data_IF_832134348100
#
_entry.id   IF_832134348100
#
_cell.length_a   1.000
_cell.length_b   1.000
_cell.length_c   1.000
_cell.angle_alpha   90.00
_cell.angle_beta   90.00
_cell.angle_gamma   90.00
#
_symmetry.space_group_name_H-M   'P 1'
#
loop_
_entity.id
_entity.type
_entity.pdbx_description
1 polymer ?
#
# COMPACT_ATOMS: atom_id res chain seq x y z
N UNK A 1 11.12 28.07 14.34
CA UNK A 1 11.51 27.65 13.15
C UNK A 1 10.53 27.53 12.20
N UNK A 2 10.40 28.07 10.69
CA UNK A 2 9.64 28.24 10.23
C UNK A 2 8.94 27.13 9.22
N UNK A 3 7.48 27.70 8.80
CA UNK A 3 7.49 26.09 8.37
C UNK A 3 7.96 25.77 7.48
N UNK A 4 8.74 26.56 6.18
CA UNK A 4 9.46 25.72 5.12
C UNK A 4 10.58 24.92 5.48
N UNK A 5 11.19 25.51 6.65
CA UNK A 5 12.44 24.68 7.74
C UNK A 5 11.85 23.80 8.18
N UNK A 6 11.01 23.84 8.74
CA UNK A 6 10.41 22.25 9.00
C UNK A 6 9.92 21.37 8.25
N UNK A 7 9.37 21.89 7.16
CA UNK A 7 9.59 20.74 6.25
C UNK A 7 10.51 20.11 5.51
N UNK A 8 11.30 21.10 5.21
CA UNK A 8 12.66 20.23 4.43
C UNK A 8 13.17 19.42 5.60
N UNK A 9 13.65 19.25 7.03
CA UNK A 9 13.68 18.75 8.12
C UNK A 9 13.40 17.94 8.51
N UNK A 10 11.67 17.80 8.35
CA UNK A 10 10.89 16.50 8.17
C UNK A 10 11.11 15.62 6.83
N UNK A 11 11.41 16.03 5.90
CA UNK A 11 11.34 15.45 4.59
C UNK A 11 12.60 14.80 4.50
N UNK A 12 14.34 15.33 5.08
CA UNK A 12 15.23 14.96 5.53
C UNK A 12 15.53 13.66 6.42
N UNK A 13 14.59 13.41 7.23
CA UNK A 13 14.30 12.59 8.39
C UNK A 13 13.81 11.27 8.07
N UNK A 14 12.53 11.79 7.32
CA UNK A 14 11.82 10.79 6.62
C UNK A 14 12.84 9.85 5.61
N UNK A 15 13.41 10.38 4.39
CA UNK A 15 14.50 10.02 3.66
C UNK A 15 15.62 9.08 4.53
N UNK A 16 16.34 9.40 5.49
CA UNK A 16 17.20 8.93 6.53
C UNK A 16 16.46 7.53 6.82
N UNK A 17 15.24 7.57 7.80
CA UNK A 17 14.52 6.82 8.08
C UNK A 17 14.26 6.01 7.00
N UNK A 18 14.35 5.97 5.67
CA UNK A 18 13.76 4.61 4.64
C UNK A 18 15.15 4.08 4.43
N UNK A 19 16.29 4.78 4.57
CA UNK A 19 17.22 4.00 4.16
C UNK A 19 18.15 3.41 5.06
N UNK A 20 18.13 3.72 6.26
CA UNK A 20 18.17 2.74 7.69
C UNK A 20 17.03 1.81 7.59
N UNK A 21 15.84 1.80 7.69
CA UNK A 21 15.02 0.53 7.13
C UNK A 21 15.25 -0.21 6.63
N UNK A 22 16.09 0.24 5.26
CA UNK A 22 16.23 -0.55 4.03
C UNK A 22 17.95 -1.64 4.22
N UNK A 23 18.68 -0.96 5.17
CA UNK A 23 19.97 -1.25 5.19
C UNK A 23 20.04 -2.05 6.34
N UNK A 24 18.78 -1.78 7.75
CA UNK A 24 18.56 -3.16 8.33
C UNK A 24 17.90 -4.04 8.23
N UNK A 25 16.71 -4.04 7.56
CA UNK A 25 16.05 -5.20 6.63
C UNK A 25 16.87 -5.68 6.43
N UNK A 26 17.87 -5.38 5.40
CA UNK A 26 19.14 -5.92 4.37
C UNK A 26 20.17 -7.32 5.39
N UNK A 27 20.03 -6.86 6.92
CA UNK A 27 21.00 -7.10 7.64
C UNK A 27 20.56 -8.21 8.70
N UNK A 28 18.92 -8.84 8.23
CA UNK A 28 18.04 -9.28 8.97
C UNK A 28 18.22 -8.49 10.61
N UNK A 29 18.23 -7.89 11.12
CA UNK A 29 18.21 -7.11 12.30
C UNK A 29 16.97 -6.06 12.29
N UNK A 30 15.65 -6.93 13.01
CA UNK A 30 14.42 -6.08 13.32
C UNK A 30 14.43 -4.96 14.51
N UNK A 31 15.70 -5.38 15.15
CA UNK A 31 15.62 -4.24 16.38
C UNK A 31 15.71 -2.76 15.94
N UNK A 32 16.42 -2.55 14.43
CA UNK A 32 16.84 -1.55 14.57
C UNK A 32 15.87 -0.73 13.72
N UNK A 33 15.09 -1.25 12.89
CA UNK A 33 14.04 -0.60 12.11
C UNK A 33 12.77 0.10 13.29
N UNK A 34 12.55 -0.97 14.42
CA UNK A 34 11.60 -0.37 15.52
C UNK A 34 12.22 1.20 16.62
N UNK A 35 13.67 0.71 16.77
CA UNK A 35 14.23 1.74 17.44
C UNK A 35 14.01 3.20 16.66
N UNK A 36 14.71 2.59 15.02
CA UNK A 36 14.71 4.08 14.50
C UNK A 36 13.50 5.17 14.23
N UNK A 37 12.49 4.00 13.95
CA UNK A 37 10.74 4.52 14.21
C UNK A 37 10.24 5.48 15.24
N UNK A 38 11.05 4.82 16.37
CA UNK A 38 10.57 5.77 17.81
C UNK A 38 11.72 6.99 18.33
N UNK A 39 12.52 6.80 17.32
CA UNK A 39 13.30 8.03 17.84
C UNK A 39 12.48 8.98 16.51
N UNK A 40 12.46 8.35 15.36
CA UNK A 40 12.12 9.54 14.29
C UNK A 40 10.75 10.59 14.70
N UNK A 41 9.44 9.49 15.35
CA UNK A 41 8.80 10.04 15.90
C UNK A 41 9.22 11.17 17.10
N UNK A 42 9.99 10.40 18.00
CA UNK A 42 10.19 11.63 19.47
C UNK A 42 10.91 12.51 18.90
N UNK A 43 11.42 12.79 17.83
CA UNK A 43 12.27 13.94 17.29
C UNK A 43 11.23 14.77 16.40
N UNK A 44 10.25 14.04 15.77
CA UNK A 44 9.24 15.14 15.11
C UNK A 44 8.50 15.43 15.82
N UNK A 45 8.09 14.92 16.58
CA UNK A 45 7.31 15.74 17.73
C UNK A 45 8.07 16.82 18.89
N UNK A 46 9.26 16.98 18.92
CA UNK A 46 9.92 17.73 19.56
C UNK A 46 10.23 18.97 18.87
N UNK A 47 10.51 18.44 17.13
CA UNK A 47 10.75 19.54 16.10
C UNK A 47 9.56 20.15 16.24
N UNK A 48 8.21 19.59 15.64
CA UNK A 48 6.62 20.18 15.86
C UNK A 48 6.63 21.28 16.75
N UNK A 49 6.66 20.58 17.80
CA UNK A 49 6.49 21.71 19.21
C UNK A 49 7.37 23.27 18.94
N UNK A 50 8.42 23.38 18.49
CA UNK A 50 9.66 24.20 18.29
C UNK A 50 8.88 25.25 16.88
N UNK A 51 8.00 24.72 16.03
CA UNK A 51 7.35 25.11 14.97
C UNK A 51 6.40 26.03 15.26
N UNK A 52 6.77 27.69 15.32
CA UNK A 52 5.79 28.55 15.60
C UNK A 52 4.95 29.00 14.55
N UNK A 53 4.52 28.65 14.01
CA UNK A 53 3.48 28.87 12.78
C UNK A 53 2.32 27.69 12.44
N UNK A 54 1.04 28.23 12.24
CA UNK A 54 0.23 27.55 12.36
C UNK A 54 0.20 26.79 11.03
N UNK A 55 0.23 25.69 11.46
CA UNK A 55 0.25 24.12 10.70
C UNK A 55 -0.82 23.92 9.72
N UNK A 56 -1.55 24.78 10.16
CA UNK A 56 -3.30 24.03 9.36
C UNK A 56 -3.97 24.80 9.14
N UNK A 57 -4.00 24.98 7.42
CA UNK A 57 -5.77 26.12 6.99
C UNK A 57 -6.80 25.42 7.47
N UNK A 58 -7.57 26.24 8.04
CA UNK A 58 -8.99 25.37 8.76
C UNK A 58 -9.62 24.70 6.74
N UNK A 59 -9.08 25.62 6.32
CA UNK A 59 -9.83 24.15 4.77
C UNK A 59 -9.01 23.07 4.58
N UNK A 60 -7.96 22.62 5.33
CA UNK A 60 -7.15 21.30 5.02
C UNK A 60 -7.96 20.31 5.67
N UNK A 61 -9.18 20.62 6.82
CA UNK A 61 -9.61 20.43 7.85
C UNK A 61 -10.89 19.83 7.04
N UNK A 62 -11.99 21.03 6.10
CA UNK A 62 -13.52 20.49 5.63
C UNK A 62 -12.86 19.98 4.51
N UNK A 63 -11.65 20.47 3.98
CA UNK A 63 -11.75 19.12 2.51
C UNK A 63 -11.33 17.75 2.84
N UNK A 64 -10.53 17.32 3.31
CA UNK A 64 -9.74 16.01 3.46
C UNK A 64 -10.54 15.09 4.77
N UNK A 65 -11.18 15.94 5.43
CA UNK A 65 -12.39 15.07 6.71
C UNK A 65 -11.08 14.18 7.81
N UNK A 66 -11.97 15.26 8.99
CA UNK A 66 -11.43 14.40 10.10
C UNK A 66 -10.74 12.61 10.45
N UNK A 67 -12.34 12.47 9.81
CA UNK A 67 -12.30 11.01 9.93
C UNK A 67 -11.32 10.00 9.17
N UNK A 68 -11.23 10.60 7.70
CA UNK A 68 -10.47 10.38 6.96
C UNK A 68 -8.85 9.40 7.16
N UNK A 69 -8.50 11.36 7.71
CA UNK A 69 -7.31 11.65 7.75
C UNK A 69 -6.74 10.37 9.60
N UNK A 70 -8.18 10.36 9.92
CA UNK A 70 -7.56 9.39 11.43
C UNK A 70 -7.80 8.35 11.13
N UNK A 71 -8.32 7.43 9.74
CA UNK A 71 -8.50 6.11 9.45
C UNK A 71 -7.02 5.54 8.96
N UNK A 72 -6.47 6.59 7.96
CA UNK A 72 -5.45 6.26 7.70
C UNK A 72 -4.15 6.46 8.40
N UNK A 73 -4.12 7.06 9.53
CA UNK A 73 -2.97 6.87 10.34
C UNK A 73 -3.06 5.69 11.23
N UNK A 74 -4.43 5.06 11.59
CA UNK A 74 -4.82 4.03 12.49
C UNK A 74 -4.21 2.63 11.37
N UNK A 75 -4.53 2.64 10.27
CA UNK A 75 -4.40 1.54 9.62
C UNK A 75 -2.81 1.57 8.84
N UNK A 76 -2.34 2.83 8.63
CA UNK A 76 -0.52 3.01 8.99
C UNK A 76 -0.16 2.24 9.37
N UNK A 77 -0.23 2.81 10.81
CA UNK A 77 0.33 2.21 11.51
C UNK A 77 0.07 0.17 12.45
N UNK A 78 -0.76 0.28 12.19
CA UNK A 78 -1.45 -1.24 12.53
C UNK A 78 -1.02 -1.95 11.70
N UNK A 79 -0.79 -1.48 10.16
CA UNK A 79 0.02 -2.47 8.99
C UNK A 79 1.45 -2.25 9.30
N UNK A 80 1.98 -0.80 9.72
CA UNK A 80 3.37 -1.38 9.63
C UNK A 80 4.16 -2.35 10.93
N UNK A 81 3.17 -2.70 12.01
CA UNK A 81 3.52 -3.65 13.58
C UNK A 81 3.26 -4.77 12.52
N UNK A 82 2.06 -4.99 11.78
CA UNK A 82 1.95 -6.50 11.66
C UNK A 82 2.71 -6.74 10.29
N UNK A 83 3.24 -5.97 9.25
CA UNK A 83 4.36 -6.11 8.55
C UNK A 83 5.44 -6.73 9.05
N UNK A 84 6.17 -5.70 9.69
CA UNK A 84 7.09 -5.78 10.33
C UNK A 84 7.44 -7.60 11.45
N UNK A 85 6.17 -7.50 12.05
CA UNK A 85 5.89 -8.61 12.44
C UNK A 85 6.16 -10.11 11.80
N UNK A 86 5.76 -10.07 10.76
CA UNK A 86 5.10 -11.58 9.97
C UNK A 86 6.34 -11.49 8.81
N UNK A 87 7.01 -10.27 8.55
CA UNK A 87 8.52 -10.07 8.02
C UNK A 87 9.69 -10.70 8.98
N UNK A 88 9.69 -10.29 10.07
CA UNK A 88 10.31 -10.59 11.13
C UNK A 88 10.58 -12.63 11.74
N UNK A 89 9.27 -12.92 11.48
CA UNK A 89 8.77 -14.63 11.13
C UNK A 89 8.68 -15.36 10.04
N UNK A 90 9.57 -14.81 9.09
CA UNK A 90 10.21 -15.64 7.53
C UNK A 90 10.46 -16.56 8.06
N UNK A 91 11.33 -16.84 8.68
CA UNK A 91 11.98 -18.60 8.96
C UNK A 91 11.21 -19.39 9.48
N UNK A 92 9.93 -19.17 9.86
CA UNK A 92 8.70 -19.80 10.15
C UNK A 92 8.08 -20.59 9.22
N UNK A 93 7.88 -19.83 7.96
CA UNK A 93 7.01 -19.78 7.37
C UNK A 93 7.43 -18.61 6.20
N UNK A 94 7.79 -19.22 5.21
CA UNK A 94 7.93 -18.69 3.52
C UNK A 94 6.51 -17.55 2.84
N UNK A 95 5.41 -18.25 3.34
CA UNK A 95 4.48 -17.36 3.10
C UNK A 95 4.47 -16.31 3.63
N UNK A 96 5.36 -15.80 5.37
CA UNK A 96 4.53 -14.60 5.70
C UNK A 96 5.87 -13.38 5.01
N UNK A 97 6.71 -13.78 4.39
CA UNK A 97 7.55 -12.31 3.67
C UNK A 97 6.22 -11.99 2.12
N UNK A 98 5.60 -12.83 1.90
CA UNK A 98 4.86 -12.45 0.71
C UNK A 98 3.95 -12.07 1.10
N UNK A 99 2.84 -11.89 2.32
CA UNK A 99 1.62 -11.38 2.76
C UNK A 99 2.29 -9.89 3.68
N UNK A 100 3.82 -10.63 3.80
CA UNK A 100 4.29 -8.84 4.57
C UNK A 100 4.65 -7.61 3.31
N UNK A 101 5.13 -8.02 2.53
CA UNK A 101 5.67 -7.55 1.32
C UNK A 101 4.22 -6.63 0.33
N UNK A 102 3.02 -7.71 0.82
CA UNK A 102 1.70 -7.08 -0.09
C UNK A 102 1.34 -6.27 0.38
N UNK A 103 1.10 -6.54 2.03
CA UNK A 103 0.81 -5.30 2.84
C UNK A 103 1.36 -4.29 2.78
N UNK A 104 3.00 -4.08 2.74
CA UNK A 104 3.52 -2.84 2.51
C UNK A 104 3.14 -2.06 1.26
N UNK A 105 3.21 -2.81 0.05
CA UNK A 105 2.87 -1.83 -1.05
C UNK A 105 1.23 -1.99 -0.75
N UNK A 106 0.29 -2.34 -0.50
CA UNK A 106 -1.10 -1.90 -0.66
C UNK A 106 -0.83 -0.65 0.61
N UNK A 107 0.10 -0.77 1.53
CA UNK A 107 -0.58 0.69 2.27
C UNK A 107 0.25 1.97 1.24
N UNK A 108 1.32 1.69 0.94
CA UNK A 108 1.84 2.43 0.35
C UNK A 108 1.52 2.99 -0.95
N UNK A 109 0.69 1.90 -1.58
CA UNK A 109 -0.90 2.77 -2.77
C UNK A 109 -1.99 3.60 -1.65
N UNK A 110 -2.28 2.71 -0.80
CA UNK A 110 -3.45 3.65 -0.03
C UNK A 110 -2.89 5.12 0.22
N UNK A 111 -2.12 5.29 0.69
CA UNK A 111 -1.10 6.91 0.52
C UNK A 111 -1.01 7.55 -0.59
N UNK A 112 -0.80 7.31 -1.80
CA UNK A 112 -0.30 7.60 -2.82
C UNK A 112 -2.37 7.82 -3.24
N UNK A 113 -2.97 6.81 -3.18
CA UNK A 113 -4.67 7.52 -3.23
C UNK A 113 -4.91 8.07 -2.84
N UNK A 114 -5.07 8.60 -1.73
CA UNK A 114 -5.37 9.34 -1.07
C UNK A 114 -4.59 10.74 -1.09
N UNK A 115 -3.67 10.56 -1.16
CA UNK A 115 -2.80 12.28 -1.94
C UNK A 115 -3.17 12.68 -2.91
N UNK A 116 -3.72 11.70 -4.15
CA UNK A 116 -4.05 12.12 -5.23
C UNK A 116 -5.53 12.39 -4.95
N UNK A 117 -6.59 11.89 -4.61
CA UNK A 117 -7.51 12.33 -4.18
C UNK A 117 -7.50 13.24 -3.74
N UNK A 118 -6.92 13.80 -2.52
CA UNK A 118 -7.30 15.02 -1.88
C UNK A 118 -6.38 15.95 -2.91
N UNK A 119 -5.08 16.25 -3.44
CA UNK A 119 -5.13 17.07 -4.61
C UNK A 119 -6.30 17.29 -5.39
N UNK A 120 -6.62 16.30 -5.66
CA UNK A 120 -7.90 15.94 -6.63
C UNK A 120 -9.13 17.10 -6.31
N UNK A 121 -9.17 16.84 -4.88
CA UNK A 121 -10.74 17.54 -4.69
C UNK A 121 -10.04 19.24 -4.27
N UNK A 122 -8.90 19.02 -3.36
CA UNK A 122 -8.20 20.61 -3.19
C UNK A 122 -8.23 21.57 -4.55
N UNK A 123 -7.88 20.90 -5.50
CA UNK A 123 -8.06 21.99 -6.88
C UNK A 123 -9.24 21.71 -7.68
N UNK A 124 -10.31 20.65 -7.40
CA UNK A 124 -11.19 20.72 -8.08
C UNK A 124 -12.68 20.69 -7.30
N UNK A 125 -13.35 21.60 -7.06
CA UNK A 125 -14.91 21.88 -6.55
C UNK A 125 -15.59 20.81 -7.06
N UNK A 126 -15.54 19.92 -6.88
CA UNK A 126 -16.41 18.29 -7.21
C UNK A 126 -17.77 18.11 -6.60
N UNK A 127 -18.36 19.61 -6.24
CA UNK A 127 -19.78 19.01 -5.95
C UNK A 127 -20.56 19.26 -6.55
N UNK A 128 -20.21 19.95 -7.96
CA UNK A 128 -21.03 19.91 -8.94
C UNK A 128 -21.51 18.91 -9.86
N UNK A 129 -20.72 17.22 -10.08
CA UNK A 129 -20.68 16.41 -10.54
C UNK A 129 -20.36 15.24 -9.44
N UNK A 130 -20.41 14.83 -8.67
CA UNK A 130 -20.65 13.90 -8.27
C UNK A 130 -21.14 12.65 -8.21
N UNK A 131 -22.11 12.89 -9.10
CA UNK A 131 -22.48 11.40 -9.15
C UNK A 131 -22.14 10.87 -11.17
N UNK A 132 -21.38 11.93 -12.01
CA UNK A 132 -20.46 11.23 -12.80
C UNK A 132 -18.71 10.53 -12.08
N UNK A 133 -18.49 10.90 -11.30
CA UNK A 133 -17.47 10.32 -10.50
C UNK A 133 -17.59 8.96 -10.28
N UNK A 134 -19.07 8.77 -9.58
CA UNK A 134 -19.24 7.91 -8.97
C UNK A 134 -19.73 6.53 -10.05
N UNK A 135 -20.38 7.42 -10.78
CA UNK A 135 -20.48 6.39 -12.58
C UNK A 135 -19.12 5.54 -13.02
N UNK A 136 -18.17 6.42 -12.98
CA UNK A 136 -16.82 6.38 -13.52
C UNK A 136 -16.39 5.39 -12.98
N UNK A 137 -16.04 5.49 -11.40
CA UNK A 137 -15.65 4.48 -10.14
C UNK A 137 -16.11 3.39 -10.46
N UNK A 138 -17.51 3.08 -10.31
CA UNK A 138 -18.32 2.05 -10.27
C UNK A 138 -18.07 0.86 -11.83
N UNK A 139 -18.37 2.01 -13.22
CA UNK A 139 -17.80 1.03 -14.45
C UNK A 139 -16.62 1.15 -14.25
N UNK A 140 -15.35 1.37 -13.55
CA UNK A 140 -14.17 0.93 -13.60
C UNK A 140 -14.17 -0.69 -12.72
N UNK A 141 -15.19 -0.38 -11.56
CA UNK A 141 -14.97 -1.76 -10.61
C UNK A 141 -15.50 -3.06 -11.45
N UNK A 142 -16.33 -2.73 -12.30
CA UNK A 142 -17.34 -3.56 -13.39
C UNK A 142 -15.91 -4.04 -14.47
N UNK A 143 -15.98 -3.45 -15.01
CA UNK A 143 -14.46 -3.61 -16.14
C UNK A 143 -13.38 -4.74 -15.46
N UNK A 144 -12.75 -3.71 -14.00
CA UNK A 144 -11.87 -4.93 -13.19
C UNK A 144 -12.12 -6.22 -12.57
N UNK A 145 -13.68 -6.28 -12.45
CA UNK A 145 -14.64 -7.63 -11.91
C UNK A 145 -14.41 -8.63 -13.52
N UNK A 146 -14.56 -8.03 -14.63
CA UNK A 146 -14.72 -8.53 -15.53
C UNK A 146 -13.57 -9.43 -15.83
N UNK A 147 -12.85 -8.43 -16.37
CA UNK A 147 -11.18 -9.06 -16.81
C UNK A 147 -10.70 -10.13 -15.56
N UNK A 148 -11.11 -9.53 -13.75
CA UNK A 148 -10.68 -10.44 -12.74
C UNK A 148 -11.65 -12.00 -13.22
N UNK A 149 -13.30 -12.38 -13.51
CA UNK A 149 -13.81 -13.21 -13.96
C UNK A 149 -12.88 -14.07 -15.14
N UNK A 150 -12.68 -13.38 -16.19
CA UNK A 150 -11.70 -13.36 -17.52
C UNK A 150 -10.51 -14.33 -16.74
N UNK A 151 -9.64 -13.63 -16.00
CA UNK A 151 -8.32 -14.56 -15.44
C UNK A 151 -8.36 -15.82 -14.60
N UNK A 152 -10.04 -15.98 -14.37
CA UNK A 152 -10.14 -16.97 -13.33
C UNK A 152 -10.98 -17.98 -13.94
N UNK A 153 -10.95 -17.90 -15.65
CA UNK A 153 -12.47 -18.54 -16.50
C UNK A 153 -11.43 -19.96 -17.08
N UNK A 154 -10.32 -19.77 -16.78
CA UNK A 154 -9.43 -21.28 -17.32
C UNK A 154 -9.15 -21.54 -18.43
N UNK A 155 -9.74 -20.45 -19.53
CA UNK A 155 -9.62 -20.93 -21.13
C UNK A 155 -8.43 -21.11 -21.74
N UNK A 156 -7.15 -21.20 -20.92
CA UNK A 156 -6.09 -21.18 -21.66
C UNK A 156 -5.31 -22.53 -20.28
N UNK A 157 -5.71 -23.66 -20.90
CA UNK A 157 -5.30 -24.75 -19.39
C UNK A 157 -5.15 -26.06 -20.24
N UNK A 158 -4.62 -27.18 -19.50
CA UNK A 158 -4.24 -28.58 -20.16
C UNK A 158 -5.42 -29.43 -19.02
N UNK A 159 -6.37 -29.76 -19.74
CA UNK A 159 -7.17 -30.78 -19.42
C UNK A 159 -7.27 -32.17 -19.39
N UNK A 160 -7.27 -32.88 -18.30
CA UNK A 160 -6.55 -34.49 -18.13
C UNK A 160 -8.25 -34.79 -18.99
N UNK A 161 -8.00 -35.21 -20.27
CA UNK A 161 -9.40 -36.04 -20.82
C UNK A 161 -8.91 -37.37 -20.66
N UNK A 162 -9.59 -38.75 -20.60
CA UNK A 162 -9.10 -39.93 -20.85
C UNK A 162 -7.69 -40.54 -20.52
N UNK A 163 -7.13 -39.81 -19.29
CA UNK A 163 -5.66 -40.36 -18.70
C UNK A 163 -4.45 -39.39 -19.91
N UNK A 164 -4.73 -38.81 -20.94
CA UNK A 164 -3.95 -37.58 -21.66
C UNK A 164 -4.22 -36.16 -21.30
N UNK A 165 -3.34 -35.43 -20.78
CA UNK A 165 -3.48 -34.20 -21.27
C UNK A 165 -3.47 -33.66 -22.57
N UNK A 166 -4.70 -32.73 -22.41
CA UNK A 166 -5.55 -32.52 -23.57
C UNK A 166 -5.26 -30.81 -23.75
N UNK A 167 -4.85 -30.40 -24.96
CA UNK A 167 -4.66 -28.57 -24.88
C UNK A 167 -5.97 -27.96 -25.05
N UNK A 168 -6.49 -27.04 -23.75
CA UNK A 168 -7.51 -26.13 -24.24
C UNK A 168 -6.80 -25.20 -24.35
N UNK A 169 -7.92 -24.22 -25.49
CA UNK A 169 -6.96 -22.67 -25.75
C UNK A 169 -5.52 -23.02 -25.82
N UNK A 170 -4.81 -21.89 -25.74
CA UNK A 170 -3.47 -21.49 -25.72
C UNK A 170 -2.81 -21.36 -24.56
N UNK A 171 -2.33 -22.33 -23.70
CA UNK A 171 -1.61 -21.99 -22.52
C UNK A 171 -0.24 -22.07 -23.24
N UNK A 172 0.43 -20.82 -22.60
CA UNK A 172 1.80 -20.81 -22.50
C UNK A 172 2.58 -21.40 -21.85
N UNK A 173 2.23 -22.31 -21.45
CA UNK A 173 3.28 -23.21 -20.10
C UNK A 173 2.92 -24.70 -20.95
N UNK A 174 4.11 -25.45 -20.75
CA UNK A 174 4.39 -26.57 -21.09
C UNK A 174 3.42 -27.23 -20.79
N UNK A 175 3.05 -28.67 -21.26
CA UNK A 175 1.80 -29.58 -20.58
C UNK A 175 2.27 -30.14 -18.98
N UNK A 176 1.70 -30.82 -17.83
CA UNK A 176 2.21 -31.20 -16.54
C UNK A 176 3.10 -32.65 -16.83
N UNK A 177 4.00 -32.69 -16.09
CA UNK A 177 4.78 -33.84 -15.81
C UNK A 177 4.08 -35.32 -15.24
N UNK A 178 3.40 -34.83 -14.47
CA UNK A 178 2.50 -34.96 -13.66
C UNK A 178 1.32 -36.24 -14.09
N UNK A 179 1.57 -37.53 -13.89
CA UNK A 179 0.76 -38.46 -13.96
C UNK A 179 -0.89 -37.92 -14.72
N UNK A 180 -1.62 -38.27 -15.33
CA UNK A 180 -3.18 -37.78 -15.27
C UNK A 180 -3.72 -38.79 -15.08
N UNK A 181 -4.62 -38.57 -13.79
CA UNK A 181 -5.25 -39.49 -13.03
C UNK A 181 -6.80 -38.59 -13.02
N UNK A 182 -7.69 -39.70 -13.70
CA UNK A 182 -8.88 -39.40 -13.89
C UNK A 182 -9.56 -38.98 -13.16
#
# INVERSE_FOLDING_TARGET
>A
MTLKQFKVIKLIIVIILAVVIGLAVARENFLVPVMAIGIAIAALQILRGKAKEIMADERDYEVGGKAARLAIRIFSWFAIIVMLFLYANRSLNPSYEAVAITLAYSVCFLMLLYTLIFHYYSKFSLLAKKKIYLIIGFVIIVILALAGLRLFSGEDDWLCQNGQWVMHGHPDFPAPITECRK
#
